data_IF_609080283902
#
_entry.id   IF_609080283902
#
_cell.length_a   1.000
_cell.length_b   1.000
_cell.length_c   1.000
_cell.angle_alpha   90.00
_cell.angle_beta   90.00
_cell.angle_gamma   90.00
#
_symmetry.space_group_name_H-M   'P 1'
#
loop_
_entity.id
_entity.type
_entity.pdbx_description
1 polymer ?
#
# COMPACT_ATOMS: atom_id res chain seq x y z
N UNK A 1 -14.93 -11.05 10.23
CA UNK A 1 -15.60 -10.58 8.73
C UNK A 1 -15.14 -9.26 8.50
N UNK A 2 -14.29 -8.76 8.02
CA UNK A 2 -14.22 -7.67 7.15
C UNK A 2 -15.38 -7.30 6.11
N UNK A 3 -16.41 -6.26 6.27
CA UNK A 3 -17.02 -5.81 5.30
C UNK A 3 -16.35 -4.79 4.54
N UNK A 4 -16.12 -5.62 3.56
CA UNK A 4 -15.35 -4.28 2.50
C UNK A 4 -16.28 -2.94 2.02
N UNK A 5 -16.09 -1.82 2.70
CA UNK A 5 -16.83 -0.73 1.87
C UNK A 5 -16.52 -0.40 0.73
N UNK A 6 -16.25 -1.57 -0.22
CA UNK A 6 -16.15 -0.69 -1.83
C UNK A 6 -17.32 -1.47 -2.27
N UNK A 7 -18.03 -1.96 -2.05
CA UNK A 7 -19.55 -2.55 -3.03
C UNK A 7 -20.44 -1.74 -3.82
N UNK A 8 -20.34 -0.30 -3.30
CA UNK A 8 -20.79 0.83 -3.91
C UNK A 8 -20.02 1.66 -4.55
N UNK A 9 -18.14 1.10 -5.08
CA UNK A 9 -17.61 1.04 -5.90
C UNK A 9 -17.38 0.58 -7.35
N UNK A 10 -17.81 0.64 -8.52
CA UNK A 10 -17.71 0.37 -9.43
C UNK A 10 -16.18 -0.68 -9.52
N UNK A 11 -16.66 -1.82 -9.68
CA UNK A 11 -15.06 -2.83 -10.34
C UNK A 11 -14.84 -2.95 -11.65
N UNK A 12 -13.83 -2.37 -12.08
CA UNK A 12 -13.30 -2.85 -13.17
C UNK A 12 -12.04 -3.47 -13.38
N UNK A 13 -12.22 -4.89 -14.48
CA UNK A 13 -10.86 -5.34 -14.75
C UNK A 13 -10.25 -5.29 -15.78
N UNK A 14 -8.86 -4.81 -16.09
CA UNK A 14 -7.97 -4.93 -17.19
C UNK A 14 -7.02 -5.82 -17.59
N UNK A 15 -7.17 -6.19 -18.74
CA UNK A 15 -5.84 -7.50 -19.12
C UNK A 15 -4.43 -6.45 -19.56
N UNK A 16 -3.57 -6.56 -19.31
CA UNK A 16 -2.15 -6.01 -19.65
C UNK A 16 -2.10 -4.81 -19.83
N UNK A 17 -2.84 -3.83 -19.86
CA UNK A 17 -2.46 -2.02 -20.10
C UNK A 17 -3.80 -1.67 -18.74
N UNK A 18 -2.98 -0.48 -18.02
CA UNK A 18 -3.79 0.47 -17.34
C UNK A 18 -4.65 1.20 -18.21
N UNK A 19 -5.94 1.25 -17.81
CA UNK A 19 -6.78 2.76 -18.68
C UNK A 19 -5.92 4.07 -18.97
N UNK A 20 -6.22 4.91 -19.48
CA UNK A 20 -6.05 6.08 -19.97
C UNK A 20 -5.35 6.87 -18.59
N UNK A 21 -3.99 7.58 -18.59
CA UNK A 21 -3.59 8.41 -17.41
C UNK A 21 -4.68 9.29 -16.80
N UNK A 22 -5.44 9.72 -17.26
CA UNK A 22 -6.67 10.57 -16.61
C UNK A 22 -7.49 9.83 -15.95
N UNK A 23 -8.15 9.01 -16.12
CA UNK A 23 -8.90 7.74 -15.57
C UNK A 23 -8.00 7.04 -14.02
N UNK A 24 -7.09 6.82 -14.22
CA UNK A 24 -6.00 6.47 -13.53
C UNK A 24 -6.08 7.16 -12.53
N UNK A 25 -5.53 8.68 -12.83
CA UNK A 25 -5.21 9.58 -11.44
C UNK A 25 -6.76 10.24 -11.32
N UNK A 26 -7.66 9.89 -11.76
CA UNK A 26 -9.08 10.18 -11.35
C UNK A 26 -9.35 9.51 -10.28
N UNK A 27 -8.78 8.13 -10.50
CA UNK A 27 -9.60 7.32 -9.93
C UNK A 27 -8.76 7.30 -8.14
N UNK A 28 -7.45 6.92 -8.27
CA UNK A 28 -6.34 7.17 -7.36
C UNK A 28 -6.77 8.67 -6.14
N UNK A 29 -7.08 9.30 -7.11
CA UNK A 29 -7.60 10.71 -6.17
C UNK A 29 -8.77 10.56 -5.65
N UNK A 30 -10.11 9.89 -5.93
CA UNK A 30 -11.36 9.34 -5.88
C UNK A 30 -11.24 8.65 -4.62
N UNK A 31 -10.12 7.81 -4.70
CA UNK A 31 -9.95 7.00 -3.50
C UNK A 31 -9.71 7.50 -2.87
N UNK A 32 -8.56 8.69 -2.69
CA UNK A 32 -7.84 9.02 -1.65
C UNK A 32 -9.28 9.91 -0.65
N UNK A 33 -9.62 10.75 -1.57
CA UNK A 33 -10.65 12.11 -1.19
C UNK A 33 -11.79 11.13 0.05
N UNK A 34 -12.12 9.46 -0.40
CA UNK A 34 -12.96 9.63 0.05
C UNK A 34 -13.03 8.64 1.36
N UNK A 35 -11.24 8.84 2.07
CA UNK A 35 -10.95 8.37 3.29
C UNK A 35 -9.94 9.22 3.85
N UNK A 36 -10.00 10.34 2.97
CA UNK A 36 -8.76 11.32 3.73
C UNK A 36 -8.84 12.14 4.60
N UNK A 37 -10.38 12.49 5.40
CA UNK A 37 -11.04 12.57 6.94
C UNK A 37 -11.17 11.63 7.41
N UNK A 38 -11.23 10.51 7.29
CA UNK A 38 -11.09 9.18 8.04
C UNK A 38 -10.17 9.05 9.44
N UNK A 39 -10.67 9.73 10.53
CA UNK A 39 -9.56 9.74 11.83
C UNK A 39 -9.47 9.04 12.71
N UNK A 40 -10.37 7.46 12.02
CA UNK A 40 -10.01 6.67 13.36
C UNK A 40 -8.94 5.92 13.61
N UNK A 41 -9.13 5.42 15.41
CA UNK A 41 -7.41 4.05 15.31
C UNK A 41 -6.44 4.96 15.99
N UNK A 42 -5.80 4.81 16.15
CA UNK A 42 -4.34 5.66 17.28
C UNK A 42 -2.97 5.15 16.93
N UNK A 43 -2.01 6.27 16.33
CA UNK A 43 -0.62 6.35 16.05
C UNK A 43 -0.09 4.85 17.34
N UNK A 44 0.89 4.24 16.49
CA UNK A 44 1.78 3.59 17.50
C UNK A 44 2.45 3.75 18.48
N UNK A 45 2.79 3.75 19.38
CA UNK A 45 3.96 5.12 20.28
C UNK A 45 4.60 4.05 21.03
N UNK A 46 4.19 2.36 21.37
CA UNK A 46 5.33 1.59 21.52
C UNK A 46 6.97 1.31 21.16
N UNK A 47 7.12 1.85 19.90
CA UNK A 47 8.82 2.48 19.42
C UNK A 47 8.54 4.15 19.50
N UNK A 48 9.57 4.82 20.13
CA UNK A 48 9.36 6.15 20.77
C UNK A 48 9.67 7.01 19.03
N UNK A 49 10.15 6.35 18.17
CA UNK A 49 9.98 7.03 16.50
C UNK A 49 8.51 6.96 15.92
N UNK A 50 7.99 5.96 16.15
CA UNK A 50 6.58 5.91 15.59
C UNK A 50 5.68 7.03 16.23
N UNK A 51 5.66 7.46 17.34
CA UNK A 51 5.06 7.84 18.05
C UNK A 51 4.85 9.55 17.65
N UNK A 52 5.96 9.97 16.64
CA UNK A 52 6.36 11.34 15.97
C UNK A 52 5.33 11.27 15.05
N UNK A 53 4.78 10.05 14.34
CA UNK A 53 3.77 10.51 13.11
C UNK A 53 2.51 11.18 13.13
N UNK A 54 2.42 12.04 12.45
CA UNK A 54 0.97 13.15 12.53
C UNK A 54 -0.01 11.55 12.17
N UNK A 55 -1.02 11.71 12.83
CA UNK A 55 -2.40 10.91 12.29
C UNK A 55 -2.92 11.73 11.34
N UNK A 56 -2.73 12.61 10.66
CA UNK A 56 -3.14 13.09 9.57
C UNK A 56 -2.69 12.80 8.59
N UNK A 57 -1.34 12.25 8.61
CA UNK A 57 -0.63 11.77 7.51
C UNK A 57 -1.28 10.68 6.33
N UNK A 58 -1.62 11.02 5.20
CA UNK A 58 -2.44 10.10 4.22
C UNK A 58 -1.90 10.13 2.98
N UNK A 59 -1.41 9.06 2.07
CA UNK A 59 -1.13 9.32 0.81
C UNK A 59 -1.11 8.24 0.32
N UNK A 60 -1.17 7.95 -1.18
CA UNK A 60 -1.58 6.80 -1.91
C UNK A 60 -0.60 7.11 -3.29
N UNK A 61 0.04 6.10 -3.48
CA UNK A 61 1.10 5.99 -4.75
C UNK A 61 0.91 4.33 -5.41
N UNK A 62 0.24 4.34 -6.55
CA UNK A 62 0.11 3.75 -7.70
C UNK A 62 1.53 3.82 -8.34
N UNK A 63 2.20 2.43 -8.74
CA UNK A 63 3.12 2.17 -9.45
C UNK A 63 2.93 0.77 -10.63
N UNK A 64 2.42 1.58 -12.36
CA UNK A 64 2.24 0.56 -13.19
C UNK A 64 3.58 -0.33 -13.29
N UNK A 65 3.28 -1.32 -13.91
CA UNK A 65 4.93 -2.66 -14.50
C UNK A 65 5.57 -1.72 -15.02
N UNK A 66 5.00 -0.35 -16.07
CA UNK A 66 6.43 0.79 -16.77
C UNK A 66 6.75 1.46 -15.84
N UNK A 67 6.91 1.34 -14.80
CA UNK A 67 7.41 2.61 -13.93
C UNK A 67 6.64 3.74 -13.88
N UNK A 68 5.21 4.14 -14.35
CA UNK A 68 4.82 5.05 -14.48
C UNK A 68 4.02 5.36 -13.00
N UNK A 69 4.54 6.42 -12.16
CA UNK A 69 3.43 6.86 -11.04
C UNK A 69 2.42 7.63 -11.09
N UNK A 70 1.57 6.98 -10.32
CA UNK A 70 0.44 8.15 -9.89
C UNK A 70 0.08 8.55 -8.18
N UNK A 71 0.22 9.69 -8.17
CA UNK A 71 0.17 9.82 -6.46
C UNK A 71 -0.71 11.19 -5.78
N UNK A 72 -1.37 11.08 -4.75
CA UNK A 72 -2.07 11.96 -4.05
C UNK A 72 -1.88 11.99 -2.40
N UNK A 73 -1.92 12.75 -1.89
CA UNK A 73 -1.16 12.85 -0.50
C UNK A 73 0.00 13.08 -0.16
N UNK A 74 0.50 12.41 1.02
CA UNK A 74 1.51 12.96 1.72
C UNK A 74 2.58 11.75 1.02
N UNK A 75 2.46 11.20 -0.05
CA UNK A 75 3.29 10.22 -0.64
C UNK A 75 4.98 10.12 -0.37
N UNK A 76 5.73 11.52 0.06
CA UNK A 76 6.83 11.91 0.28
C UNK A 76 7.42 12.31 1.85
N UNK A 77 6.30 11.45 2.50
CA UNK A 77 7.00 11.30 4.15
C UNK A 77 7.23 9.81 4.23
N UNK A 78 8.42 9.77 4.51
CA UNK A 78 9.56 8.95 4.88
C UNK A 78 8.89 8.10 6.56
N UNK A 79 8.98 7.02 6.56
CA UNK A 79 8.28 6.00 7.50
C UNK A 79 8.97 4.90 7.46
N UNK A 80 8.91 4.16 8.67
CA UNK A 80 9.50 2.95 8.89
C UNK A 80 8.50 1.91 7.93
N UNK A 81 8.89 0.44 7.21
CA UNK A 81 8.29 -0.18 6.35
C UNK A 81 7.78 -1.02 7.60
N UNK A 82 8.44 -1.22 9.39
CA UNK A 82 8.25 -2.56 9.61
C UNK A 82 7.51 -3.25 9.36
N UNK A 83 7.05 -4.53 9.74
CA UNK A 83 6.50 -5.94 8.77
C UNK A 83 6.53 -5.75 7.62
N UNK A 84 6.62 -4.63 6.47
CA UNK A 84 6.11 -4.78 5.16
C UNK A 84 7.70 -5.41 4.77
N UNK A 85 8.83 -5.40 5.54
CA UNK A 85 10.28 -5.57 5.44
C UNK A 85 9.92 -7.48 5.01
N UNK A 86 9.49 -7.96 6.09
CA UNK A 86 8.67 -9.48 6.26
C UNK A 86 9.00 -9.71 4.33
N UNK A 87 8.23 -9.38 3.46
CA UNK A 87 7.84 -9.85 2.81
C UNK A 87 9.01 -9.82 1.21
N UNK A 88 9.38 -8.44 1.59
CA UNK A 88 10.95 -8.09 0.44
C UNK A 88 12.10 -9.13 0.74
N UNK A 89 12.44 -8.95 2.35
CA UNK A 89 13.63 -10.27 3.20
C UNK A 89 12.83 -11.95 2.57
N UNK A 90 11.62 -12.25 2.53
CA UNK A 90 10.87 -13.42 2.39
C UNK A 90 12.12 -13.83 0.90
N UNK A 91 11.12 -12.53 0.11
CA UNK A 91 11.38 -12.88 -1.88
C UNK A 91 13.57 -13.01 -1.80
N UNK A 92 14.18 -12.19 -0.87
CA UNK A 92 15.68 -12.84 -1.04
C UNK A 92 15.72 -13.93 -0.50
N UNK A 93 15.30 -14.42 0.67
CA UNK A 93 15.84 -15.41 1.01
C UNK A 93 15.22 -16.41 0.16
N UNK A 94 14.14 -16.51 -0.44
CA UNK A 94 13.25 -17.31 -1.50
C UNK A 94 14.46 -17.23 -3.11
N UNK A 95 15.13 -16.49 -3.52
CA UNK A 95 16.05 -16.28 -4.41
C UNK A 95 17.37 -16.83 -4.38
N UNK A 96 17.65 -16.85 -2.41
CA UNK A 96 19.33 -17.76 -2.75
C UNK A 96 18.76 -18.94 -2.14
N UNK A 97 17.78 -18.88 -1.94
CA UNK A 97 17.84 -21.09 -1.03
C UNK A 97 16.28 -21.62 -1.67
N UNK A 98 15.91 -20.87 -2.72
CA UNK A 98 14.49 -21.49 -3.49
C UNK A 98 13.27 -22.01 -2.62
N UNK A 99 12.19 -21.18 -3.12
CA UNK A 99 10.96 -21.47 -2.14
C UNK A 99 10.47 -22.67 -1.42
N UNK A 100 10.84 -23.46 -2.27
CA UNK A 100 10.54 -25.12 -1.53
C UNK A 100 11.31 -25.20 -0.30
N UNK A 101 12.52 -24.70 0.10
CA UNK A 101 13.33 -24.87 0.86
C UNK A 101 12.71 -23.92 2.29
N UNK A 102 12.68 -22.57 1.72
CA UNK A 102 12.09 -21.89 2.63
C UNK A 102 10.78 -22.10 3.26
N UNK A 103 10.04 -22.89 2.57
CA UNK A 103 8.62 -23.50 3.43
C UNK A 103 9.03 -24.11 4.02
N UNK A 104 9.98 -25.12 3.92
CA UNK A 104 10.07 -26.52 4.83
C UNK A 104 10.61 -25.55 6.38
N UNK A 105 11.25 -24.30 5.91
CA UNK A 105 12.13 -23.95 7.13
C UNK A 105 10.61 -22.80 8.16
N UNK A 106 10.12 -22.38 7.39
CA UNK A 106 8.81 -21.35 7.77
C UNK A 106 7.77 -22.01 8.42
N UNK A 107 7.48 -22.98 7.80
CA UNK A 107 6.43 -24.28 8.15
C UNK A 107 5.18 -24.10 7.38
#
# INVERSE_FOLDING_TARGET
>A
MFTADVLAVEQQAHTGRLPPDPQVTGLVRAAHARDADHGEGVVADYIPILAKADPRWFGLSLVGVNGRAYEVGGTTVSLSIQSISKALVFALVCEELGHEEVRRRSG
#
